data_IF_747938423522
#
_entry.id   IF_747938423522
#
_cell.length_a   1.000
_cell.length_b   1.000
_cell.length_c   1.000
_cell.angle_alpha   90.00
_cell.angle_beta   90.00
_cell.angle_gamma   90.00
#
_symmetry.space_group_name_H-M   'P 1'
#
loop_
_entity.id
_entity.type
_entity.pdbx_description
1 polymer ?
#
# COMPACT_ATOMS: atom_id res chain seq x y z
N UNK A 1 -13.60 -19.70 -21.01
CA UNK A 1 -12.10 -19.14 -20.49
C UNK A 1 -12.41 -17.49 -19.53
N UNK A 2 -12.92 -16.25 -20.66
CA UNK A 2 -13.01 -15.02 -20.14
C UNK A 2 -13.61 -15.11 -18.73
N UNK A 3 -14.86 -15.69 -19.05
CA UNK A 3 -16.40 -15.67 -17.67
C UNK A 3 -15.61 -15.86 -16.35
N UNK A 4 -14.40 -16.67 -16.23
CA UNK A 4 -13.72 -17.45 -14.91
C UNK A 4 -12.13 -16.27 -14.70
N UNK A 5 -11.98 -15.92 -15.52
CA UNK A 5 -11.07 -14.38 -15.66
C UNK A 5 -12.25 -13.04 -14.70
N UNK A 6 -12.88 -13.18 -15.55
CA UNK A 6 -14.24 -11.67 -15.21
C UNK A 6 -14.77 -11.97 -13.73
N UNK A 7 -14.97 -13.22 -13.00
CA UNK A 7 -15.03 -13.70 -12.08
C UNK A 7 -13.95 -13.31 -10.69
N UNK A 8 -13.01 -13.75 -11.27
CA UNK A 8 -11.56 -13.92 -10.61
C UNK A 8 -11.41 -12.09 -10.08
N UNK A 9 -11.32 -11.74 -10.88
CA UNK A 9 -11.87 -9.60 -11.24
C UNK A 9 -12.08 -9.52 -9.72
N UNK A 10 -13.47 -9.42 -10.35
CA UNK A 10 -14.18 -9.29 -9.12
C UNK A 10 -14.08 -9.54 -7.86
N UNK A 11 -13.67 -10.53 -8.04
CA UNK A 11 -13.82 -11.64 -6.46
C UNK A 11 -12.43 -10.85 -6.05
N UNK A 12 -11.44 -10.53 -6.86
CA UNK A 12 -10.05 -9.99 -6.11
C UNK A 12 -9.79 -8.37 -5.70
N UNK A 13 -11.20 -7.71 -6.72
CA UNK A 13 -12.04 -5.99 -6.37
C UNK A 13 -12.38 -6.27 -4.97
N UNK A 14 -13.26 -6.87 -4.71
CA UNK A 14 -14.07 -7.11 -3.15
C UNK A 14 -13.38 -7.31 -2.19
N UNK A 15 -12.25 -8.13 -2.04
CA UNK A 15 -11.46 -8.53 -0.94
C UNK A 15 -10.48 -7.32 -0.78
N UNK A 16 -9.72 -6.54 -2.19
CA UNK A 16 -9.13 -5.74 -1.97
C UNK A 16 -9.94 -4.10 -1.09
N UNK A 17 -11.38 -4.34 -1.30
CA UNK A 17 -12.24 -2.84 -1.27
C UNK A 17 -12.38 -3.23 0.61
N UNK A 18 -12.79 -5.09 0.96
CA UNK A 18 -13.04 -5.05 2.38
C UNK A 18 -11.78 -4.60 3.22
N UNK A 19 -10.62 -5.24 2.47
CA UNK A 19 -9.04 -4.81 3.19
C UNK A 19 -9.16 -3.15 3.72
N UNK A 20 -9.38 -2.90 2.69
CA UNK A 20 -9.31 -0.87 2.69
C UNK A 20 -10.18 -0.80 3.76
N UNK A 21 -11.34 -1.31 4.15
CA UNK A 21 -12.52 -0.60 4.98
C UNK A 21 -11.64 -0.57 5.93
N UNK A 22 -11.37 -2.49 6.19
CA UNK A 22 -11.38 -3.10 7.74
C UNK A 22 -9.65 -2.20 8.07
N UNK A 23 -9.03 -1.95 7.39
CA UNK A 23 -7.48 -1.05 7.57
C UNK A 23 -7.73 0.59 8.07
N UNK A 24 -8.86 1.59 7.02
CA UNK A 24 -9.09 2.37 7.48
C UNK A 24 -9.75 2.49 9.06
N UNK A 25 -10.58 1.31 9.45
CA UNK A 25 -11.59 1.13 10.32
C UNK A 25 -10.70 0.92 11.91
N UNK A 26 -9.64 -0.22 11.11
CA UNK A 26 -8.89 -0.68 12.49
C UNK A 26 -7.66 -0.08 13.28
N UNK A 27 -7.64 -0.72 14.51
CA UNK A 27 -6.96 0.28 15.33
C UNK A 27 -5.41 -0.34 14.92
N UNK A 28 -5.20 -1.58 14.23
CA UNK A 28 -3.81 -1.93 14.29
C UNK A 28 -2.93 -1.40 13.62
N UNK A 29 -3.08 -0.21 12.24
CA UNK A 29 -1.91 0.61 11.70
C UNK A 29 -1.87 1.49 12.72
N UNK A 30 -2.68 2.51 12.93
CA UNK A 30 -2.37 3.43 14.17
C UNK A 30 -1.59 3.16 15.76
N UNK A 31 -2.28 1.92 16.13
CA UNK A 31 -1.06 1.17 17.20
C UNK A 31 0.31 0.62 17.23
N UNK A 32 0.36 0.28 15.92
CA UNK A 32 1.58 0.25 15.13
C UNK A 32 2.78 1.71 14.96
N UNK A 33 1.61 2.49 14.78
CA UNK A 33 2.60 3.88 13.97
C UNK A 33 2.64 4.53 15.63
N UNK A 34 1.91 4.41 16.47
CA UNK A 34 2.28 5.00 17.74
C UNK A 34 3.18 4.25 18.67
N UNK A 35 3.37 2.86 18.31
CA UNK A 35 4.73 2.52 19.13
C UNK A 35 5.64 2.76 18.17
N UNK A 36 6.03 2.75 16.92
CA UNK A 36 7.01 3.75 16.55
C UNK A 36 7.60 5.18 16.96
N UNK A 37 6.60 5.71 17.09
CA UNK A 37 6.20 7.39 17.23
C UNK A 37 7.16 7.20 18.79
N UNK A 38 6.72 6.59 19.94
CA UNK A 38 7.90 6.43 20.88
C UNK A 38 8.67 5.20 20.97
N UNK A 39 9.69 4.73 20.19
CA UNK A 39 10.55 4.39 20.08
C UNK A 39 11.71 5.39 20.67
N UNK A 40 12.67 4.95 21.60
CA UNK A 40 13.58 5.58 21.43
C UNK A 40 15.10 6.40 20.75
N UNK A 41 14.75 5.22 19.75
CA UNK A 41 15.79 4.87 18.89
C UNK A 41 15.42 5.49 17.65
N UNK A 42 13.98 6.18 17.16
CA UNK A 42 13.48 7.05 16.51
C UNK A 42 13.19 8.43 16.55
N UNK A 43 14.56 9.64 16.23
CA UNK A 43 13.71 10.78 16.68
C UNK A 43 12.73 11.39 15.28
N UNK A 44 11.20 10.91 15.65
CA UNK A 44 10.36 10.85 14.46
C UNK A 44 9.36 11.60 15.42
N UNK A 45 9.16 13.17 14.72
CA UNK A 45 7.94 13.68 14.79
C UNK A 45 6.62 13.42 14.70
N UNK A 46 5.96 12.99 15.07
CA UNK A 46 4.59 12.22 15.18
C UNK A 46 4.58 10.90 13.98
N UNK A 47 3.21 11.01 13.69
CA UNK A 47 2.38 9.73 12.52
C UNK A 47 3.06 10.07 11.41
N UNK A 48 3.22 11.46 10.72
CA UNK A 48 4.34 11.61 9.62
C UNK A 48 5.40 11.56 9.34
N UNK A 49 6.02 11.69 10.48
CA UNK A 49 7.33 11.04 10.34
C UNK A 49 7.37 9.77 10.39
N UNK A 50 6.91 8.66 11.29
CA UNK A 50 6.75 7.66 11.06
C UNK A 50 6.49 6.98 9.34
N UNK A 51 5.50 7.90 8.63
CA UNK A 51 5.01 7.06 7.88
C UNK A 51 6.51 7.70 6.60
N UNK A 52 7.24 8.93 6.72
CA UNK A 52 8.43 8.68 6.18
C UNK A 52 9.69 8.10 6.01
N UNK A 53 9.59 7.85 7.45
CA UNK A 53 10.53 7.06 7.86
C UNK A 53 10.31 5.70 6.88
N UNK A 54 9.33 4.86 7.38
CA UNK A 54 8.82 3.79 6.62
C UNK A 54 9.25 3.59 5.20
N UNK A 55 8.81 4.64 4.58
CA UNK A 55 8.47 5.00 2.97
C UNK A 55 10.00 5.35 2.71
N UNK A 56 10.92 5.86 3.42
CA UNK A 56 12.30 6.24 2.62
C UNK A 56 12.92 5.02 3.16
N UNK A 57 12.84 3.79 4.02
CA UNK A 57 13.59 2.77 4.37
C UNK A 57 12.92 1.96 3.42
N UNK A 58 11.67 1.44 3.37
CA UNK A 58 11.32 0.91 2.37
C UNK A 58 12.18 0.69 0.75
N UNK A 59 11.97 2.07 0.15
CA UNK A 59 12.12 2.78 -0.73
C UNK A 59 13.91 2.28 -1.31
N UNK A 60 14.86 2.78 0.10
CA UNK A 60 16.30 2.56 -0.04
C UNK A 60 16.51 0.91 -0.12
N UNK A 61 15.87 0.59 0.89
CA UNK A 61 15.56 -0.93 0.78
C UNK A 61 15.72 -1.59 -0.78
N UNK A 62 14.26 -1.62 -1.03
CA UNK A 62 13.94 -2.61 -2.24
C UNK A 62 14.55 -1.66 -3.15
N UNK A 63 14.70 -0.28 -3.39
CA UNK A 63 15.65 0.32 -4.45
C UNK A 63 16.81 -0.57 -4.82
N UNK A 64 17.53 -0.89 -3.66
CA UNK A 64 19.04 -1.11 -3.38
C UNK A 64 19.20 -3.06 -3.80
N UNK A 65 17.76 -3.43 -3.67
CA UNK A 65 17.84 -5.15 -3.75
C UNK A 65 17.09 -5.35 -5.42
N UNK A 66 16.53 -4.03 -6.00
CA UNK A 66 15.94 -4.60 -7.14
C UNK A 66 17.56 -3.99 -7.99
N UNK A 67 18.43 -3.05 -7.51
CA UNK A 67 19.76 -2.57 -8.56
C UNK A 67 20.27 -4.19 -8.60
N UNK A 68 20.75 -4.47 -7.37
CA UNK A 68 21.58 -5.53 -7.21
C UNK A 68 20.82 -6.67 -7.92
N UNK A 69 20.23 -7.25 -7.81
CA UNK A 69 19.53 -8.10 -8.77
C UNK A 69 19.71 -8.22 -10.07
N UNK A 70 19.31 -6.68 -11.16
CA UNK A 70 19.55 -6.74 -12.20
C UNK A 70 21.00 -6.49 -12.75
N UNK A 71 22.06 -6.21 -11.36
CA UNK A 71 23.59 -6.44 -11.76
C UNK A 71 23.88 -7.73 -11.93
N UNK A 72 23.44 -8.42 -10.63
CA UNK A 72 23.68 -10.14 -10.64
C UNK A 72 22.95 -10.66 -12.41
N UNK A 73 21.37 -10.17 -12.58
CA UNK A 73 20.93 -11.13 -13.72
C UNK A 73 21.65 -10.83 -15.33
N UNK A 74 22.51 -9.75 -15.08
CA UNK A 74 23.35 -9.03 -16.47
C UNK A 74 24.71 -10.05 -16.43
N UNK A 75 25.10 -9.97 -15.68
CA UNK A 75 26.37 -10.62 -15.08
C UNK A 75 26.07 -12.30 -15.06
N UNK A 76 25.35 -12.92 -14.60
CA UNK A 76 24.63 -14.53 -14.84
C UNK A 76 23.96 -14.76 -17.02
N UNK A 77 24.00 -13.66 -17.39
CA UNK A 77 23.69 -13.94 -18.70
C UNK A 77 21.57 -14.25 -18.58
N UNK A 78 21.27 -14.18 -17.55
CA UNK A 78 20.15 -14.61 -17.59
C UNK A 78 18.67 -13.48 -18.09
N UNK A 79 18.49 -13.38 -19.03
CA UNK A 79 17.46 -12.50 -20.13
C UNK A 79 16.14 -12.84 -19.25
N UNK A 80 15.81 -13.65 -18.55
CA UNK A 80 14.48 -14.25 -18.03
C UNK A 80 14.20 -12.73 -17.10
N UNK A 81 15.08 -13.45 -16.02
CA UNK A 81 15.42 -12.62 -15.08
C UNK A 81 16.05 -11.08 -15.16
N UNK A 82 16.36 -11.57 -16.02
CA UNK A 82 16.78 -9.48 -16.09
C UNK A 82 15.26 -8.66 -16.68
N UNK A 83 14.59 -9.04 -17.14
CA UNK A 83 13.21 -8.72 -17.99
C UNK A 83 12.41 -8.42 -16.79
N UNK A 84 12.27 -9.81 -15.61
CA UNK A 84 11.52 -9.48 -14.36
C UNK A 84 12.19 -8.60 -13.51
N UNK A 85 13.46 -8.57 -13.41
CA UNK A 85 13.74 -7.05 -12.86
C UNK A 85 13.36 -5.50 -13.20
N UNK A 86 13.57 -5.92 -14.44
CA UNK A 86 13.03 -4.11 -14.92
C UNK A 86 11.89 -4.07 -14.76
N UNK A 87 11.22 -5.12 -14.90
CA UNK A 87 9.28 -5.09 -14.79
C UNK A 87 9.26 -3.98 -13.43
N UNK A 88 9.96 -5.10 -12.43
CA UNK A 88 9.93 -4.61 -11.00
C UNK A 88 10.16 -3.23 -10.60
N UNK A 89 10.99 -3.02 -10.93
CA UNK A 89 11.66 -1.39 -11.05
C UNK A 89 11.04 -0.67 -11.81
N UNK A 90 10.65 -0.61 -12.84
CA UNK A 90 9.64 0.15 -13.49
C UNK A 90 8.69 0.69 -12.93
N UNK A 91 7.78 -0.52 -12.38
CA UNK A 91 6.11 -0.43 -11.49
C UNK A 91 6.43 0.10 -9.82
N UNK A 92 8.29 -0.26 -9.44
CA UNK A 92 8.38 0.18 -8.20
C UNK A 92 8.66 1.80 -8.40
N UNK A 93 9.17 2.39 -9.27
CA UNK A 93 9.92 3.64 -8.91
C UNK A 93 8.19 4.30 -9.43
N UNK A 94 6.97 4.00 -10.40
CA UNK A 94 6.16 4.69 -10.84
C UNK A 94 5.21 4.76 -9.09
N UNK A 95 5.02 3.67 -8.78
CA UNK A 95 4.15 3.68 -7.57
C UNK A 95 4.82 4.67 -6.15
N UNK A 96 6.09 4.50 -6.56
CA UNK A 96 6.70 5.02 -5.12
C UNK A 96 6.27 6.87 -5.62
N UNK A 97 6.13 6.85 -6.67
CA UNK A 97 6.00 8.54 -6.90
C UNK A 97 4.77 8.80 -6.85
N UNK A 98 3.78 7.61 -7.12
CA UNK A 98 2.39 8.47 -6.65
C UNK A 98 2.20 8.26 -5.06
N UNK A 99 2.40 7.18 -4.24
CA UNK A 99 2.33 7.22 -3.37
C UNK A 99 3.11 8.53 -2.73
N UNK A 100 4.46 8.98 -2.78
CA UNK A 100 4.53 10.00 -2.53
C UNK A 100 4.38 11.48 -2.87
N UNK A 101 3.18 11.42 -4.34
CA UNK A 101 2.66 12.27 -4.27
C UNK A 101 1.29 12.66 -3.79
N UNK A 102 0.85 11.33 -2.95
CA UNK A 102 -0.47 11.48 -2.12
C UNK A 102 -0.23 12.04 -0.94
N UNK A 103 0.65 11.19 -0.26
CA UNK A 103 1.82 11.63 1.07
C UNK A 103 1.56 13.05 1.05
N UNK A 104 1.97 13.98 0.13
CA UNK A 104 2.45 15.48 0.17
C UNK A 104 1.77 15.63 0.17
N UNK A 105 0.16 15.56 -0.71
CA UNK A 105 -0.89 16.29 -1.16
C UNK A 105 -1.75 16.51 0.11
N UNK A 106 -1.82 15.04 0.97
CA UNK A 106 -2.57 14.85 2.15
C UNK A 106 -1.85 15.90 3.08
N UNK A 107 -0.43 16.50 3.19
CA UNK A 107 0.62 17.07 3.98
C UNK A 107 0.16 18.31 4.26
N UNK A 108 -0.18 19.14 2.70
CA UNK A 108 -0.07 20.24 2.39
C UNK A 108 -1.66 20.46 2.44
N UNK A 109 -2.72 19.59 2.41
CA UNK A 109 -4.33 20.30 3.01
C UNK A 109 -4.54 19.91 4.67
N UNK A 110 -3.51 19.50 4.69
CA UNK A 110 -3.56 19.08 6.24
C UNK A 110 -4.77 17.68 6.75
N UNK A 111 -4.52 16.96 5.96
CA UNK A 111 -5.93 15.40 6.15
C UNK A 111 -5.11 14.60 6.41
N UNK A 112 -3.95 14.47 6.91
CA UNK A 112 -3.55 13.57 7.60
C UNK A 112 -3.74 13.08 8.91
N UNK A 113 -5.19 12.74 8.76
CA UNK A 113 -5.64 11.91 9.97
C UNK A 113 -5.33 10.35 10.19
N UNK A 114 -5.67 9.93 11.26
CA UNK A 114 -5.04 8.43 11.35
C UNK A 114 -5.58 7.50 10.35
N UNK A 115 -6.94 7.69 9.78
CA UNK A 115 -7.51 7.08 8.19
C UNK A 115 -6.69 7.14 7.10
N UNK A 116 -6.46 8.35 6.79
CA UNK A 116 -5.51 8.49 5.57
C UNK A 116 -3.77 8.00 5.95
N UNK A 117 -3.46 8.34 7.31
CA UNK A 117 -2.35 7.36 7.35
C UNK A 117 -2.15 6.12 7.34
N UNK A 118 -3.68 5.45 7.69
CA UNK A 118 -3.32 3.50 7.80
C UNK A 118 -3.60 3.34 6.30
N UNK A 119 -4.37 4.62 5.22
CA UNK A 119 -4.33 4.17 3.61
C UNK A 119 -3.36 4.15 2.98
N UNK A 120 -2.10 5.23 3.68
CA UNK A 120 -0.84 5.60 3.30
C UNK A 120 0.35 4.04 3.62
N UNK A 121 0.39 3.94 4.61
CA UNK A 121 0.75 2.65 4.78
C UNK A 121 0.08 1.73 4.08
N UNK A 122 -0.94 0.76 4.06
CA UNK A 122 -1.63 0.12 3.44
C UNK A 122 -1.43 0.16 1.88
N UNK A 123 -0.89 1.60 1.42
CA UNK A 123 -0.18 1.89 0.06
C UNK A 123 1.26 1.11 -0.16
N UNK A 124 2.02 1.45 0.85
CA UNK A 124 3.18 1.44 1.06
C UNK A 124 3.41 -0.25 0.62
N UNK A 125 3.05 -0.94 2.02
CA UNK A 125 3.21 -2.53 2.31
C UNK A 125 2.57 -3.15 0.94
N UNK A 126 1.19 -2.60 -0.06
CA UNK A 126 0.80 -3.32 -1.16
C UNK A 126 2.05 -2.97 -2.23
N UNK A 127 2.65 -1.59 -2.37
CA UNK A 127 3.61 -1.58 -3.38
C UNK A 127 5.03 -2.38 -3.37
N UNK A 128 5.29 -2.73 -1.86
CA UNK A 128 6.52 -3.43 -1.36
C UNK A 128 6.24 -5.29 -1.67
N UNK A 129 4.87 -5.12 -1.51
CA UNK A 129 4.16 -6.99 -2.07
C UNK A 129 4.27 -7.06 -3.26
N UNK A 130 3.35 -6.05 -3.92
CA UNK A 130 3.19 -5.49 -5.66
C UNK A 130 4.60 -5.87 -6.35
N UNK A 131 5.70 -5.41 -5.98
CA UNK A 131 6.98 -5.09 -6.16
C UNK A 131 7.87 -6.44 -6.37
N UNK A 132 7.30 -7.39 -5.14
CA UNK A 132 8.26 -8.45 -4.45
C UNK A 132 8.07 -9.63 -5.31
N UNK A 133 6.04 -9.39 -6.19
CA UNK A 133 5.38 -10.68 -6.47
C UNK A 133 5.75 -10.18 -7.89
N UNK A 134 5.71 -9.15 -8.56
CA UNK A 134 6.34 -9.17 -9.37
C UNK A 134 7.63 -9.74 -9.69
N UNK A 135 8.55 -9.37 -8.84
CA UNK A 135 9.87 -10.14 -9.16
C UNK A 135 9.61 -11.88 -9.12
N UNK A 136 9.28 -12.34 -8.58
CA UNK A 136 8.92 -13.73 -8.12
C UNK A 136 8.10 -14.34 -9.69
N UNK A 137 7.24 -13.58 -10.40
CA UNK A 137 6.44 -14.12 -11.14
C UNK A 137 5.27 -14.39 -11.00
N UNK A 138 4.42 -13.54 -9.75
CA UNK A 138 3.48 -14.43 -9.61
C UNK A 138 2.37 -13.26 -9.45
N UNK A 139 1.78 -13.54 -10.62
CA UNK A 139 0.96 -12.65 -11.55
C UNK A 139 -0.10 -12.51 -11.05
N UNK A 140 -1.19 -13.39 -10.80
CA UNK A 140 -2.50 -13.15 -9.49
C UNK A 140 -1.93 -12.30 -8.16
N UNK A 141 -1.05 -13.00 -7.38
CA UNK A 141 -0.57 -12.26 -6.00
C UNK A 141 -0.28 -10.99 -6.85
N UNK A 142 0.67 -10.37 -7.35
CA UNK A 142 0.93 -9.25 -7.95
C UNK A 142 -0.55 -8.51 -8.42
N UNK A 143 -1.14 -8.88 -9.30
CA UNK A 143 -2.46 -7.89 -9.60
C UNK A 143 -3.38 -7.73 -8.23
N UNK A 144 -3.80 -8.30 -7.35
CA UNK A 144 -4.06 -8.56 -5.60
C UNK A 144 -3.60 -7.22 -5.18
N UNK A 145 -1.93 -7.12 -5.14
CA UNK A 145 -1.47 -6.04 -4.75
C UNK A 145 -1.65 -4.57 -5.43
N UNK A 146 -1.57 -4.78 -6.53
CA UNK A 146 -1.48 -3.92 -7.21
C UNK A 146 -3.02 -2.74 -7.41
N UNK A 147 -4.09 -3.82 -7.23
CA UNK A 147 -5.33 -3.16 -6.95
C UNK A 147 -5.70 -2.62 -5.94
N UNK A 148 -4.89 -3.68 -4.60
CA UNK A 148 -5.23 -2.72 -3.08
C UNK A 148 -4.29 -1.41 -3.00
N UNK A 149 -2.91 -1.11 -3.52
CA UNK A 149 -2.89 0.08 -3.95
C UNK A 149 -3.32 0.86 -4.33
N UNK A 150 -3.97 0.47 -5.52
CA UNK A 150 -4.78 1.68 -6.58
C UNK A 150 -5.59 2.01 -5.67
N UNK A 151 -6.61 1.27 -4.61
CA UNK A 151 -7.55 1.87 -4.29
C UNK A 151 -7.24 2.67 -3.00
N UNK A 152 -6.04 2.08 -2.10
CA UNK A 152 -5.63 2.67 -1.14
C UNK A 152 -5.20 4.71 -1.62
N UNK A 153 -5.04 4.59 -2.17
CA UNK A 153 -4.27 6.07 -2.80
C UNK A 153 -5.47 6.89 -3.79
N UNK A 154 -6.67 6.25 -4.12
CA UNK A 154 -7.80 6.57 -4.48
C UNK A 154 -8.47 6.52 -3.43
N UNK A 155 -8.69 5.91 -2.18
CA UNK A 155 -8.76 6.74 -0.71
C UNK A 155 -8.32 7.57 0.45
N UNK A 156 -7.02 7.73 -0.36
CA UNK A 156 -6.34 9.13 0.19
C UNK A 156 -6.87 10.19 -0.37
N UNK A 157 -6.67 10.18 -1.89
CA UNK A 157 -7.11 11.26 -2.41
C UNK A 157 -8.73 11.87 -2.46
N UNK A 158 -9.54 11.08 -2.04
CA UNK A 158 -11.12 10.76 -1.88
C UNK A 158 -11.07 11.83 -0.22
N UNK A 159 -10.09 11.17 1.01
CA UNK A 159 -10.14 11.62 1.88
C UNK A 159 -9.60 13.52 1.88
N UNK A 160 -8.92 13.51 1.09
CA UNK A 160 -8.06 14.64 1.03
C UNK A 160 -8.74 16.03 0.02
N UNK A 161 -9.53 15.57 -1.11
CA UNK A 161 -10.16 16.42 -1.89
C UNK A 161 -11.84 16.65 -1.34
N UNK A 162 -12.29 15.68 -1.20
CA UNK A 162 -13.89 15.62 -1.24
C UNK A 162 -14.34 15.32 0.07
N UNK A 163 -14.95 16.55 0.55
CA UNK A 163 -15.35 17.66 1.82
C UNK A 163 -16.08 16.20 2.30
N UNK A 164 -16.07 15.74 3.83
CA UNK A 164 -17.31 14.55 4.20
C UNK A 164 -17.23 13.15 3.94
N UNK A 165 -16.33 12.77 2.92
CA UNK A 165 -16.09 11.68 2.26
C UNK A 165 -15.83 11.13 3.51
N UNK A 166 -15.43 10.98 4.47
CA UNK A 166 -14.97 10.48 5.64
C UNK A 166 -16.13 9.80 6.67
N UNK A 167 -17.75 10.08 6.15
CA UNK A 167 -18.61 9.52 6.64
C UNK A 167 -18.99 8.38 6.16
N UNK A 168 -18.76 8.20 4.66
CA UNK A 168 -18.59 7.07 3.83
C UNK A 168 -17.85 5.90 4.49
N UNK A 169 -16.46 6.18 4.87
CA UNK A 169 -15.60 5.44 5.53
C UNK A 169 -15.99 4.66 6.38
N UNK A 170 -16.61 5.79 7.76
CA UNK A 170 -17.44 5.18 8.54
C UNK A 170 -18.83 4.45 8.27
N UNK A 171 -19.62 4.59 7.18
CA UNK A 171 -20.96 4.14 7.27
C UNK A 171 -20.65 2.79 6.96
N UNK A 172 -19.58 2.66 5.45
CA UNK A 172 -19.38 1.71 5.26
C UNK A 172 -18.68 0.28 6.44
N UNK A 173 -17.80 1.01 7.75
CA UNK A 173 -17.08 0.50 8.53
C UNK A 173 -17.94 -0.50 9.26
N UNK A 174 -18.99 0.94 9.58
CA UNK A 174 -20.28 0.31 10.68
C UNK A 174 -20.79 -0.56 10.13
N UNK A 175 -21.49 -0.65 8.85
CA UNK A 175 -22.48 -2.05 7.92
C UNK A 175 -21.46 -3.32 7.99
N UNK A 176 -20.13 -2.99 7.51
CA UNK A 176 -18.88 -4.44 7.74
C UNK A 176 -18.81 -4.80 9.20
N UNK A 177 -19.04 -3.61 10.28
CA UNK A 177 -18.80 -4.13 11.96
C UNK A 177 -19.75 -4.75 12.36
N UNK A 178 -21.05 -4.56 11.68
CA UNK A 178 -21.95 -5.27 12.16
C UNK A 178 -22.39 -6.93 11.72
N UNK A 179 -21.46 -7.03 10.93
CA UNK A 179 -21.09 -8.25 10.61
C UNK A 179 -20.12 -9.06 11.25
N UNK A 180 -19.63 -8.20 12.44
CA UNK A 180 -19.38 -9.36 13.42
C UNK A 180 -19.80 -10.25 14.04
N UNK A 181 -20.24 -11.54 14.06
CA UNK A 181 -20.14 -12.78 14.32
C UNK A 181 -18.77 -12.58 14.66
N UNK A 182 -18.37 -12.44 16.01
CA UNK A 182 -17.79 -12.90 17.36
C UNK A 182 -17.96 -11.81 18.32
N UNK A 183 -18.14 -12.56 19.32
CA UNK A 183 -18.77 -11.52 21.20
C UNK A 183 -17.01 -11.44 21.45
N UNK A 184 -16.37 -9.94 21.73
CA UNK A 184 -15.66 -9.88 22.85
C UNK A 184 -16.62 -10.48 23.85
#
# INVERSE_FOLDING_TARGET
MQLGHLFAGQIVMYISFLLLVAVSEGKIIPAGVSYLARSPYLRVSDAKGVFCFLFSFCTATIGFMLETMRSTAKICKNDRMKYRVMKAQRGFTYMTLILFIDFLSAYIFKSLNDRTVSLLILGLISHVCCSLTAFLGMDILNTFFYLTFVMSNLGVLLLTYVVGFDRVFMGLGHYLGRFRFFPN
#
